data_IF_751787241535
#
_entry.id   IF_751787241535
#
_cell.length_a   1.000
_cell.length_b   1.000
_cell.length_c   1.000
_cell.angle_alpha   90.00
_cell.angle_beta   90.00
_cell.angle_gamma   90.00
#
_symmetry.space_group_name_H-M   'P 1'
#
loop_
_entity.id
_entity.type
_entity.pdbx_description
1 polymer ?
#
# COMPACT_ATOMS: atom_id res chain seq x y z
N UNK A 1 -5.24 6.22 -7.86
CA UNK A 1 -3.74 5.26 -7.26
C UNK A 1 -2.99 6.21 -7.94
N UNK A 2 -2.36 6.78 -6.80
CA UNK A 2 -0.50 6.87 -7.55
C UNK A 2 0.22 5.90 -7.60
N UNK A 3 1.61 6.09 -8.62
CA UNK A 3 2.30 5.16 -9.19
C UNK A 3 3.12 4.56 -7.25
N UNK A 4 3.42 5.46 -6.56
CA UNK A 4 4.06 5.33 -4.93
C UNK A 4 2.87 3.86 -4.38
N UNK A 5 1.37 4.31 -4.56
CA UNK A 5 0.85 3.19 -4.09
C UNK A 5 1.09 1.93 -4.59
N UNK A 6 1.51 1.87 -6.04
CA UNK A 6 1.55 0.37 -6.46
C UNK A 6 2.65 -0.09 -6.07
N UNK A 7 4.16 0.48 -5.77
CA UNK A 7 5.15 0.05 -5.33
C UNK A 7 5.22 -0.17 -4.42
N UNK A 8 4.11 0.40 -3.20
CA UNK A 8 4.02 -0.37 -1.95
C UNK A 8 3.49 -1.55 -1.99
N UNK A 9 2.36 -2.10 -2.59
CA UNK A 9 1.76 -2.73 -2.86
C UNK A 9 2.91 -4.18 -3.10
N UNK A 10 3.48 -3.58 -4.62
CA UNK A 10 4.18 -4.58 -5.29
C UNK A 10 5.16 -5.23 -4.39
N UNK A 11 5.97 -4.24 -3.67
CA UNK A 11 7.16 -4.31 -2.64
C UNK A 11 6.63 -5.71 -1.56
N UNK A 12 5.34 -5.42 -0.99
CA UNK A 12 5.17 -6.55 0.06
C UNK A 12 4.72 -7.29 -0.75
N UNK A 13 3.90 -7.28 -2.03
CA UNK A 13 3.65 -9.00 -2.28
C UNK A 13 4.62 -9.63 -2.94
N UNK A 14 6.24 -9.03 -3.19
CA UNK A 14 7.31 -9.54 -3.39
C UNK A 14 8.37 -10.32 -2.21
N UNK A 15 7.92 -9.33 -1.73
CA UNK A 15 8.93 -9.42 -0.20
C UNK A 15 7.86 -10.48 0.65
N UNK A 16 6.73 -10.82 0.52
CA UNK A 16 5.55 -11.07 1.24
C UNK A 16 6.09 -11.25 3.16
N UNK A 17 5.61 -9.31 3.41
CA UNK A 17 6.57 -9.57 4.67
C UNK A 17 5.81 -8.70 5.17
N UNK A 18 5.70 -8.40 6.89
CA UNK A 18 5.12 -7.10 7.35
C UNK A 18 6.44 -6.02 7.25
N UNK A 19 6.41 -4.50 7.11
CA UNK A 19 7.31 -3.76 6.90
C UNK A 19 6.57 -2.93 7.53
N UNK A 20 7.07 -1.53 8.00
CA UNK A 20 7.37 -0.17 8.65
C UNK A 20 7.27 0.75 7.08
N UNK A 21 6.65 1.85 6.86
CA UNK A 21 6.84 2.07 6.09
C UNK A 21 7.69 3.23 5.60
N UNK A 22 8.98 3.40 6.63
CA UNK A 22 10.41 3.96 6.29
C UNK A 22 11.16 2.92 5.61
N UNK A 23 10.66 1.33 6.20
CA UNK A 23 11.64 0.18 5.71
C UNK A 23 10.74 0.25 4.19
N UNK A 24 9.57 0.16 4.06
CA UNK A 24 9.05 0.34 2.36
C UNK A 24 10.14 1.66 1.64
N UNK A 25 9.41 2.79 2.32
CA UNK A 25 10.20 3.76 1.24
C UNK A 25 11.70 3.78 1.00
N UNK A 26 12.44 3.28 1.74
CA UNK A 26 13.96 3.12 1.45
C UNK A 26 14.06 2.24 0.30
N UNK A 27 13.55 1.20 0.43
CA UNK A 27 13.44 0.36 -0.92
C UNK A 27 12.85 0.37 -2.43
N UNK A 28 11.94 1.93 -2.11
CA UNK A 28 11.37 2.40 -3.32
C UNK A 28 11.66 3.58 -4.08
N UNK A 29 12.52 4.05 -3.14
CA UNK A 29 12.60 5.63 -3.62
C UNK A 29 11.84 6.45 -3.28
N UNK A 30 11.36 6.66 -2.42
CA UNK A 30 10.34 7.90 -2.07
C UNK A 30 11.07 7.89 -0.44
N UNK A 31 10.38 9.17 0.25
CA UNK A 31 10.43 9.61 1.62
C UNK A 31 9.25 9.03 2.29
N UNK A 32 10.10 8.30 3.29
CA UNK A 32 9.51 7.55 4.50
C UNK A 32 8.23 8.32 4.99
N UNK A 33 8.21 10.06 5.38
CA UNK A 33 6.75 10.35 5.36
C UNK A 33 5.82 10.56 4.60
N UNK A 34 6.20 10.82 3.08
CA UNK A 34 5.32 10.51 2.04
C UNK A 34 4.73 8.97 2.10
N UNK A 35 5.30 8.24 2.05
CA UNK A 35 4.91 6.70 1.96
C UNK A 35 3.75 6.10 3.36
N UNK A 36 4.17 6.72 4.53
CA UNK A 36 3.73 6.73 5.67
C UNK A 36 2.25 6.78 4.96
N UNK A 37 1.90 8.25 4.72
CA UNK A 37 0.82 8.89 4.12
C UNK A 37 -0.07 8.08 3.69
N UNK A 38 0.95 7.51 2.76
CA UNK A 38 0.15 6.82 1.70
C UNK A 38 -0.03 5.07 2.00
N UNK A 39 0.71 4.77 2.81
CA UNK A 39 -0.27 3.58 3.52
C UNK A 39 -1.09 3.64 4.61
N UNK A 40 -1.48 4.71 5.24
CA UNK A 40 -2.64 5.22 6.19
C UNK A 40 -3.60 5.45 4.85
N UNK A 41 -3.42 5.78 3.91
CA UNK A 41 -4.45 5.93 3.32
C UNK A 41 -5.20 4.36 2.34
N UNK A 42 -4.19 3.74 2.35
CA UNK A 42 -4.05 2.08 1.36
C UNK A 42 -4.94 1.07 2.51
N UNK A 43 -4.04 1.28 3.85
CA UNK A 43 -5.07 0.94 4.71
C UNK A 43 -6.76 1.39 5.15
N UNK A 44 -6.68 2.42 4.63
CA UNK A 44 -8.67 2.87 5.45
C UNK A 44 -8.97 2.19 3.71
N UNK A 45 -8.08 2.21 2.76
CA UNK A 45 -9.27 1.39 1.76
C UNK A 45 -9.11 0.12 1.69
N UNK A 46 -8.36 -0.77 2.62
CA UNK A 46 -8.55 -2.22 2.80
C UNK A 46 -7.25 -2.97 1.87
N UNK A 47 -6.31 -2.16 1.24
CA UNK A 47 -5.00 -2.87 0.75
C UNK A 47 -4.34 -3.31 1.42
N UNK A 48 -4.04 -2.26 2.53
CA UNK A 48 -2.89 -3.27 3.69
C UNK A 48 -3.52 -3.16 4.62
N UNK A 49 -3.29 -3.89 5.42
CA UNK A 49 -3.97 -4.10 7.19
C UNK A 49 -2.52 -3.24 8.29
N UNK A 50 -2.85 -2.43 8.82
CA UNK A 50 -2.25 -2.07 10.28
C UNK A 50 -2.36 -3.33 11.06
N UNK A 51 -0.85 -4.01 11.30
CA UNK A 51 -0.58 -5.27 12.42
C UNK A 51 -0.32 -4.89 13.96
N UNK A 52 0.12 -3.64 13.49
CA UNK A 52 0.81 -2.97 14.55
C UNK A 52 0.98 -1.24 14.94
N UNK A 53 1.52 -0.64 15.82
CA UNK A 53 1.80 0.73 16.09
C UNK A 53 2.21 1.45 14.37
N UNK A 54 3.15 0.91 14.18
CA UNK A 54 3.84 1.36 12.82
C UNK A 54 4.18 0.13 11.57
N UNK A 55 3.68 -1.10 11.56
CA UNK A 55 3.89 -1.99 10.61
C UNK A 55 2.94 -1.85 9.53
N UNK A 56 2.60 -2.85 8.34
CA UNK A 56 1.53 -2.95 7.65
C UNK A 56 2.01 -4.10 6.48
N UNK A 57 1.05 -5.12 6.43
CA UNK A 57 0.80 -6.16 5.58
C UNK A 57 0.10 -5.75 4.51
N UNK A 58 0.11 -6.51 3.31
CA UNK A 58 -0.54 -6.75 2.21
C UNK A 58 -1.82 -7.57 2.02
N UNK A 59 -3.15 -7.03 2.33
CA UNK A 59 -4.47 -7.66 2.02
C UNK A 59 -4.51 -8.49 1.23
N UNK A 60 -6.19 -9.57 1.25
CA UNK A 60 -6.39 -10.34 0.28
C UNK A 60 -6.84 -9.53 -0.63
N UNK A 61 -7.30 -8.26 -0.91
CA UNK A 61 -7.59 -7.16 -1.24
C UNK A 61 -6.75 -6.53 -2.45
N UNK A 62 -5.79 -6.15 -1.91
CA UNK A 62 -4.37 -5.58 -2.18
C UNK A 62 -3.57 -7.04 -3.38
N UNK A 63 -3.85 -7.99 -2.84
CA UNK A 63 -3.28 -9.03 -3.86
C UNK A 63 -4.20 -8.93 -5.14
N UNK A 64 -5.58 -9.12 -4.64
CA UNK A 64 -6.56 -8.96 -6.08
C UNK A 64 -6.11 -8.04 -6.67
N UNK A 65 -5.65 -6.71 -6.47
CA UNK A 65 -5.62 -5.15 -7.09
C UNK A 65 -4.18 -5.71 -8.02
N UNK A 66 -3.54 -6.42 -7.46
CA UNK A 66 -1.67 -6.54 -8.16
C UNK A 66 -2.29 -7.38 -9.10
N UNK A 67 -3.04 -7.89 -8.94
CA UNK A 67 -3.38 -9.35 -10.01
C UNK A 67 -4.25 -9.10 -10.68
N UNK A 68 -5.27 -7.62 -10.96
CA UNK A 68 -6.08 -7.39 -12.38
C UNK A 68 -7.55 -7.29 -11.76
N UNK A 69 -7.74 -8.36 -10.72
CA UNK A 69 -9.15 -8.58 -10.80
C UNK A 69 -10.01 -7.71 -9.86
N UNK A 70 -9.40 -6.47 -10.01
CA UNK A 70 -10.13 -5.05 -9.08
C UNK A 70 -9.17 -4.17 -9.71
N UNK A 71 -9.76 -2.94 -10.09
CA UNK A 71 -9.34 -1.76 -10.73
C UNK A 71 -9.69 -0.69 -9.42
N UNK A 72 -9.07 0.24 -9.58
CA UNK A 72 -8.68 1.34 -8.47
C UNK A 72 -10.23 1.85 -8.36
N UNK A 73 -11.35 1.88 -9.26
CA UNK A 73 -12.33 2.60 -9.14
C UNK A 73 -13.28 1.79 -8.32
N UNK A 74 -12.75 0.76 -8.01
CA UNK A 74 -13.97 0.23 -7.01
C UNK A 74 -13.23 -0.02 -5.74
N UNK A 75 -12.38 1.14 -5.76
CA UNK A 75 -12.00 1.19 -4.47
C UNK A 75 -11.72 2.93 -3.96
N UNK A 76 -13.55 3.45 -3.48
CA UNK A 76 -13.42 4.44 -3.49
C UNK A 76 -12.73 5.32 -2.79
N UNK A 77 -11.98 5.31 -1.79
CA UNK A 77 -11.32 5.81 -0.86
C UNK A 77 -9.86 6.18 -1.50
N UNK A 78 -9.57 5.06 -2.09
CA UNK A 78 -8.26 5.85 -2.93
C UNK A 78 -8.60 6.33 -4.50
N UNK A 79 -9.52 5.74 -5.41
CA UNK A 79 -9.55 6.47 -6.59
C UNK A 79 -9.81 7.88 -6.33
N UNK A 80 -9.92 8.62 -5.13
CA UNK A 80 -9.83 10.39 -5.13
C UNK A 80 -8.37 10.57 -5.83
N UNK A 81 -8.35 12.29 -6.01
CA UNK A 81 -6.78 12.30 -6.20
C UNK A 81 -6.19 12.98 -4.89
N UNK A 82 -5.18 12.71 -4.86
CA UNK A 82 -3.80 12.83 -4.00
C UNK A 82 -3.90 14.46 -3.77
#
# INVERSE_FOLDING_TARGET
>A
MTQADERVLEFLQEKDIVATPSVVAANIDYTGEYISRRCRKLSTAGLLQRVDASNYRLTDLGEQYLEGKITSDEIPEISTKE
#
